data_IF_218031650226
#
_entry.id   IF_218031650226
#
_cell.length_a   1.000
_cell.length_b   1.000
_cell.length_c   1.000
_cell.angle_alpha   90.00
_cell.angle_beta   90.00
_cell.angle_gamma   90.00
#
_symmetry.space_group_name_H-M   'P 1'
#
loop_
_entity.id
_entity.type
_entity.pdbx_description
1 polymer ?
#
# COMPACT_ATOMS: atom_id res chain seq x y z
N UNK A 1 11.35 -10.27 24.46
CA UNK A 1 9.60 -10.89 24.46
C UNK A 1 8.90 -10.28 22.98
N UNK A 2 9.11 -10.57 21.72
CA UNK A 2 8.38 -10.09 21.01
C UNK A 2 7.18 -9.79 21.11
N UNK A 3 6.69 -8.15 20.80
CA UNK A 3 4.93 -7.99 20.85
C UNK A 3 4.75 -8.44 19.55
N UNK A 4 3.32 -9.30 20.07
CA UNK A 4 2.42 -10.09 19.53
C UNK A 4 1.76 -9.21 18.35
N UNK A 5 1.18 -7.87 19.80
CA UNK A 5 0.30 -6.86 19.44
C UNK A 5 1.01 -5.50 18.99
N UNK A 6 0.77 -4.64 17.98
CA UNK A 6 0.73 -3.24 18.43
C UNK A 6 0.01 -2.18 18.43
N UNK A 7 -0.11 -1.46 18.86
CA UNK A 7 -0.82 0.01 18.94
C UNK A 7 -0.31 1.47 18.09
N UNK A 8 -0.15 1.56 16.95
CA UNK A 8 1.15 2.12 16.03
C UNK A 8 -0.37 3.35 16.19
N UNK A 9 0.28 4.45 16.10
CA UNK A 9 -0.32 5.96 16.28
C UNK A 9 -0.06 6.74 15.32
N UNK A 10 -0.66 7.82 14.70
CA UNK A 10 -0.20 8.71 13.99
C UNK A 10 0.31 9.79 14.56
N UNK A 11 1.61 10.28 14.10
CA UNK A 11 2.27 11.57 14.46
C UNK A 11 1.88 12.56 14.45
N UNK A 12 1.79 13.86 14.23
CA UNK A 12 1.62 15.28 14.06
C UNK A 12 1.91 15.63 12.96
N UNK A 13 2.24 14.39 11.76
CA UNK A 13 3.22 14.86 10.37
C UNK A 13 1.92 14.14 9.67
N UNK A 14 0.75 13.10 10.64
CA UNK A 14 0.07 11.74 10.00
C UNK A 14 0.90 10.61 9.51
N UNK A 15 1.86 10.77 9.85
CA UNK A 15 2.20 9.22 9.59
C UNK A 15 2.31 8.58 11.15
N UNK A 16 2.00 7.18 10.18
CA UNK A 16 1.88 5.71 11.32
C UNK A 16 2.77 4.87 11.09
N UNK A 17 3.70 4.74 11.56
CA UNK A 17 4.85 3.41 11.53
C UNK A 17 4.38 1.82 11.90
N UNK A 18 4.10 1.09 11.16
CA UNK A 18 3.97 -0.15 11.53
C UNK A 18 5.03 -1.29 11.38
N UNK A 19 5.71 -1.20 10.82
CA UNK A 19 6.77 -1.95 10.67
C UNK A 19 8.15 -0.88 10.11
N UNK A 20 9.30 -1.05 10.79
CA UNK A 20 10.50 -0.91 10.02
C UNK A 20 11.81 -1.94 9.84
N UNK A 21 12.80 -2.20 9.53
CA UNK A 21 13.64 -2.90 9.03
C UNK A 21 14.60 -3.29 10.93
N UNK A 22 14.50 -2.63 11.55
CA UNK A 22 15.69 -2.39 12.71
C UNK A 22 14.12 -2.82 14.29
N UNK A 23 12.60 -2.32 14.03
CA UNK A 23 11.93 -2.34 15.04
C UNK A 23 11.61 -3.49 15.34
N UNK A 24 10.50 -3.50 16.21
CA UNK A 24 9.80 -4.60 17.15
C UNK A 24 9.33 -5.85 16.26
N UNK A 25 9.11 -5.11 15.27
CA UNK A 25 8.79 -6.31 13.92
C UNK A 25 9.50 -6.49 13.03
N UNK A 26 10.75 -6.37 12.98
CA UNK A 26 12.05 -6.36 11.72
C UNK A 26 12.35 -7.48 11.22
N UNK A 27 11.81 -8.58 11.59
CA UNK A 27 11.34 -9.99 11.23
C UNK A 27 10.38 -10.00 9.91
N UNK A 28 9.64 -9.12 9.84
CA UNK A 28 9.01 -9.07 8.80
C UNK A 28 9.31 -8.39 7.51
N UNK A 29 10.98 -8.24 7.44
CA UNK A 29 11.73 -7.54 6.41
C UNK A 29 10.48 -6.83 5.34
N UNK A 30 10.58 -5.74 6.17
CA UNK A 30 9.25 -4.46 5.76
C UNK A 30 9.58 -3.43 6.26
N UNK A 31 9.50 -2.46 5.52
CA UNK A 31 9.27 -1.24 6.15
C UNK A 31 7.57 -0.61 5.18
N UNK A 32 6.85 -0.56 6.59
CA UNK A 32 5.64 -0.42 6.35
C UNK A 32 4.92 0.79 6.82
N UNK A 33 4.46 1.91 6.54
CA UNK A 33 3.87 2.99 7.29
C UNK A 33 2.26 3.18 6.38
N UNK A 34 1.40 4.14 7.05
CA UNK A 34 0.34 4.58 6.30
C UNK A 34 0.02 6.28 6.86
N UNK A 35 -0.23 7.14 5.71
CA UNK A 35 -0.04 8.33 5.67
C UNK A 35 -1.56 8.97 5.61
N UNK A 36 -1.81 9.58 6.54
CA UNK A 36 -2.84 10.64 6.51
C UNK A 36 -2.49 11.78 5.84
N UNK A 37 -3.33 11.96 4.44
CA UNK A 37 -2.88 13.26 3.48
C UNK A 37 -3.98 14.49 3.66
N UNK A 38 -3.52 15.78 4.10
CA UNK A 38 -4.63 16.34 3.73
C UNK A 38 -4.84 17.04 2.41
N UNK A 39 -6.06 17.60 1.76
CA UNK A 39 -6.43 18.46 0.53
C UNK A 39 -5.17 19.32 0.18
N UNK A 40 -4.86 18.72 -1.29
CA UNK A 40 -3.68 19.31 -1.84
C UNK A 40 -2.36 18.76 -0.83
N UNK A 41 -2.20 18.17 -0.14
CA UNK A 41 -0.61 17.54 0.15
C UNK A 41 -0.01 17.05 -0.83
N UNK A 42 0.94 17.07 -1.05
CA UNK A 42 2.22 16.03 -2.02
C UNK A 42 2.55 15.58 -0.95
N UNK A 43 3.13 14.11 -1.16
CA UNK A 43 4.19 12.89 -0.76
C UNK A 43 4.80 12.45 -1.78
N UNK A 44 5.77 12.51 -1.44
CA UNK A 44 6.91 11.85 -2.55
C UNK A 44 7.86 10.95 -2.24
N UNK A 45 7.90 9.40 -2.80
CA UNK A 45 8.68 8.27 -1.99
C UNK A 45 9.45 7.94 -3.17
N UNK A 46 10.95 7.68 -2.71
CA UNK A 46 11.52 7.11 -3.61
C UNK A 46 12.67 6.39 -2.38
N UNK A 47 12.60 4.83 -2.68
CA UNK A 47 13.99 4.42 -1.60
C UNK A 47 14.74 3.26 -2.73
N UNK A 48 16.03 3.77 -2.73
CA UNK A 48 17.21 3.06 -3.43
C UNK A 48 17.27 1.86 -2.31
N UNK A 49 17.51 0.54 -3.44
CA UNK A 49 17.86 -0.42 -2.93
C UNK A 49 16.53 -1.27 -2.59
N UNK A 50 15.61 -0.66 -2.53
CA UNK A 50 14.37 -1.43 -1.85
C UNK A 50 12.91 -1.10 -2.95
N UNK A 51 12.12 -2.10 -3.35
CA UNK A 51 11.06 -1.91 -4.26
C UNK A 51 10.02 -1.16 -3.26
N UNK A 52 9.18 -0.69 -4.40
CA UNK A 52 7.77 0.04 -3.43
C UNK A 52 6.51 0.10 -3.82
N UNK A 53 5.60 -0.43 -2.71
CA UNK A 53 3.89 -0.31 -3.24
C UNK A 53 3.70 1.00 -2.62
N UNK A 54 2.72 1.79 -3.20
CA UNK A 54 1.80 2.92 -2.53
C UNK A 54 0.43 2.24 -3.00
N UNK A 55 0.04 1.86 -2.22
CA UNK A 55 -1.47 1.56 -1.71
C UNK A 55 -2.83 2.66 -1.32
N UNK A 56 -3.77 2.53 -2.32
CA UNK A 56 -4.55 3.81 -1.81
C UNK A 56 -5.39 2.95 -0.49
N UNK A 57 -5.85 3.70 0.45
CA UNK A 57 -6.98 2.92 1.37
C UNK A 57 -7.98 3.63 1.05
N UNK A 58 -8.23 5.04 1.01
CA UNK A 58 -9.60 6.17 1.18
C UNK A 58 -8.91 7.13 0.88
N UNK A 59 -9.83 7.89 -0.11
CA UNK A 59 -9.73 9.68 -0.22
C UNK A 59 -9.97 9.36 -2.02
N UNK A 60 -9.39 10.72 -2.60
CA UNK A 60 -9.00 10.89 -4.07
C UNK A 60 -7.88 11.24 -3.75
N UNK A 61 -6.56 10.95 -4.91
CA UNK A 61 -5.19 11.08 -5.24
C UNK A 61 -5.39 11.09 -7.04
N UNK A 62 -3.91 11.61 -7.14
CA UNK A 62 -3.02 11.93 -8.21
C UNK A 62 -1.86 10.92 -7.94
N UNK A 63 -1.50 9.83 -8.34
CA UNK A 63 -0.12 9.26 -8.59
C UNK A 63 0.50 10.17 -9.89
N UNK A 64 2.20 10.11 -9.61
CA UNK A 64 2.62 10.40 -10.57
C UNK A 64 4.16 9.36 -10.43
N UNK A 65 4.48 8.80 -11.34
CA UNK A 65 6.30 8.19 -11.51
C UNK A 65 6.37 7.76 -12.57
N UNK A 66 7.63 8.16 -12.84
CA UNK A 66 8.67 8.36 -14.18
C UNK A 66 7.55 9.19 -15.37
N UNK A 67 7.16 8.85 -15.87
CA UNK A 67 6.55 9.87 -17.14
C UNK A 67 5.05 9.77 -17.18
N UNK A 68 4.54 8.97 -16.07
CA UNK A 68 2.95 8.52 -15.90
C UNK A 68 2.25 9.05 -14.64
N UNK A 69 1.10 9.68 -14.64
CA UNK A 69 0.11 10.14 -14.40
C UNK A 69 -1.33 9.09 -14.31
N UNK A 70 -1.76 8.78 -12.77
CA UNK A 70 -3.13 8.25 -12.76
C UNK A 70 -4.41 9.10 -11.82
N UNK A 71 -5.41 8.82 -11.56
CA UNK A 71 -6.27 9.51 -10.89
C UNK A 71 -6.41 8.46 -10.32
N UNK A 72 -7.25 8.11 -9.08
CA UNK A 72 -7.63 7.41 -8.28
C UNK A 72 -8.33 7.59 -7.07
N UNK A 73 -9.23 6.94 -6.81
CA UNK A 73 -10.63 7.19 -6.09
C UNK A 73 -11.47 5.96 -5.49
N UNK A 74 -10.99 5.76 -3.65
CA UNK A 74 -11.49 5.41 -3.37
C UNK A 74 -12.27 5.45 -1.75
N UNK A 75 -13.33 5.26 -1.46
CA UNK A 75 -14.26 5.11 -0.70
C UNK A 75 -13.74 4.53 0.70
N UNK A 76 -13.04 3.50 0.38
CA UNK A 76 -13.38 2.57 1.80
C UNK A 76 -12.51 0.83 0.94
N UNK A 77 -11.74 0.45 1.91
CA UNK A 77 -11.63 -1.00 1.39
C UNK A 77 -12.25 -2.10 1.45
N UNK A 78 -13.46 -1.84 2.10
CA UNK A 78 -14.60 -3.08 2.33
C UNK A 78 -15.08 -3.42 1.47
N UNK A 79 -15.98 -2.30 0.20
CA UNK A 79 -16.70 -1.92 -0.43
C UNK A 79 -16.04 -1.50 -1.96
N UNK A 80 -14.56 -1.54 -1.72
CA UNK A 80 -13.81 -0.84 -3.07
C UNK A 80 -12.69 -1.67 -3.38
N UNK A 81 -12.52 -1.92 -5.04
CA UNK A 81 -10.86 -3.37 -5.17
C UNK A 81 -10.14 -1.68 -4.85
N UNK A 82 -8.38 -1.83 -4.88
CA UNK A 82 -7.25 -1.38 -4.71
C UNK A 82 -6.80 -0.67 -6.04
N UNK A 83 -6.38 0.49 -5.78
CA UNK A 83 -5.59 1.03 -6.11
C UNK A 83 -4.25 1.25 -5.59
N UNK A 84 -3.21 0.53 -6.54
CA UNK A 84 -1.71 0.82 -6.18
C UNK A 84 -0.54 0.72 -6.99
N UNK A 85 0.59 1.88 -6.71
CA UNK A 85 1.45 1.58 -7.70
C UNK A 85 2.94 0.80 -7.48
N UNK A 86 2.83 0.04 -7.81
CA UNK A 86 4.40 -0.62 -7.90
C UNK A 86 5.30 -0.34 -8.58
N UNK A 87 6.43 -0.36 -8.07
CA UNK A 87 7.90 0.40 -8.42
C UNK A 87 8.84 -0.49 -7.92
N UNK A 88 9.94 -0.33 -9.13
CA UNK A 88 11.52 -0.96 -8.78
C UNK A 88 12.06 -0.02 -7.44
N UNK A 89 13.03 -0.40 -6.98
CA UNK A 89 14.06 0.81 -6.57
C UNK A 89 14.49 1.73 -7.58
N UNK A 90 14.70 2.58 -6.88
CA UNK A 90 14.87 4.47 -6.90
C UNK A 90 13.69 4.99 -8.01
N UNK A 91 12.85 4.14 -7.93
CA UNK A 91 11.65 4.85 -8.82
C UNK A 91 10.68 5.60 -8.01
N UNK A 92 11.07 7.08 -8.27
CA UNK A 92 9.80 8.00 -7.31
C UNK A 92 8.57 8.12 -7.96
N UNK A 93 7.67 7.81 -6.58
CA UNK A 93 6.45 7.66 -6.84
C UNK A 93 6.36 9.21 -5.88
N UNK A 94 5.06 10.08 -6.46
CA UNK A 94 4.46 11.22 -5.80
C UNK A 94 3.24 10.77 -6.02
N UNK A 95 2.58 11.28 -4.71
CA UNK A 95 0.87 10.92 -4.28
C UNK A 95 0.26 12.51 -4.22
N UNK A 96 -0.32 13.21 -4.51
CA UNK A 96 -0.94 14.53 -4.05
C UNK A 96 -2.78 13.66 -3.99
N UNK A 97 -2.85 14.13 -2.64
CA UNK A 97 -4.06 14.20 -2.16
C UNK A 97 -5.39 15.35 -2.81
N UNK A 98 -6.13 14.93 -3.46
CA UNK A 98 -7.25 16.12 -3.61
C UNK A 98 -8.39 16.37 -2.96
N UNK A 99 -8.95 15.88 -1.58
CA UNK A 99 -9.68 16.28 -0.65
C UNK A 99 -9.13 16.17 0.91
N UNK A 100 -8.65 15.20 0.68
CA UNK A 100 -7.65 14.13 2.17
C UNK A 100 -7.83 12.64 1.50
N UNK A 101 -6.85 11.73 1.72
CA UNK A 101 -6.28 10.33 1.27
C UNK A 101 -5.89 9.86 2.75
N UNK A 102 -6.13 8.84 2.81
CA UNK A 102 -5.12 7.55 3.47
C UNK A 102 -4.21 6.94 2.45
N UNK A 103 -2.82 6.60 2.47
CA UNK A 103 -1.97 5.70 1.62
C UNK A 103 -1.44 4.83 2.73
N UNK A 104 -0.96 3.53 1.88
CA UNK A 104 -0.02 2.40 2.94
C UNK A 104 1.25 2.44 1.67
N UNK A 105 2.07 2.58 2.71
CA UNK A 105 3.59 2.96 2.12
C UNK A 105 4.11 1.59 2.18
N UNK A 106 4.44 0.13 1.35
CA UNK A 106 5.10 -0.65 1.80
C UNK A 106 6.40 -0.83 1.03
N UNK A 107 7.55 -1.39 2.07
CA UNK A 107 8.63 -0.82 1.09
C UNK A 107 9.28 -2.74 1.23
N UNK A 108 10.11 -2.72 0.61
CA UNK A 108 10.73 -4.23 0.68
C UNK A 108 12.18 -4.46 0.12
N UNK A 109 13.54 -5.05 0.70
CA UNK A 109 14.73 -4.88 -0.18
C UNK A 109 14.44 -5.77 -1.11
N UNK A 110 14.78 -4.77 -2.25
CA UNK A 110 14.92 -5.88 -3.80
C UNK A 110 15.61 -4.57 -4.71
N UNK A 111 16.65 -5.46 -5.25
CA UNK A 111 17.33 -4.58 -6.11
C UNK A 111 17.00 -4.89 -7.37
N UNK A 112 16.76 -5.69 -7.73
CA UNK A 112 16.17 -6.04 -9.00
C UNK A 112 15.50 -5.42 -9.82
N UNK A 113 15.61 -4.67 -11.34
CA UNK A 113 14.85 -3.70 -11.84
C UNK A 113 13.77 -4.48 -12.54
N UNK A 114 12.48 -3.96 -12.54
CA UNK A 114 11.05 -4.39 -13.48
C UNK A 114 10.26 -2.72 -13.18
N UNK A 115 9.58 -3.60 -14.58
CA UNK A 115 8.91 -2.07 -14.92
C UNK A 115 7.79 -1.99 -13.90
N UNK A 116 7.55 -0.29 -13.75
CA UNK A 116 6.52 0.10 -12.80
C UNK A 116 4.75 -0.06 -13.27
N UNK A 117 4.19 -0.68 -12.13
CA UNK A 117 2.67 -0.67 -12.48
C UNK A 117 1.68 -0.47 -11.72
N UNK A 118 0.96 0.43 -12.63
CA UNK A 118 -0.36 0.49 -11.68
C UNK A 118 -1.38 -0.43 -12.00
N UNK A 119 -1.61 -0.90 -10.72
CA UNK A 119 -2.68 -1.85 -10.45
C UNK A 119 -3.96 -0.63 -9.96
N UNK A 120 -5.30 -1.30 -10.92
CA UNK A 120 -6.62 -0.66 -10.65
C UNK A 120 -7.51 -2.08 -9.93
N UNK A 121 -8.81 -1.68 -9.64
CA UNK A 121 -9.29 -2.55 -9.37
C UNK A 121 -10.23 -3.64 -10.31
N UNK A 122 -10.18 -3.81 -11.46
CA UNK A 122 -10.34 -4.67 -12.27
C UNK A 122 -9.22 -5.57 -11.94
N UNK A 123 -7.76 -5.17 -11.59
CA UNK A 123 -6.59 -5.94 -12.14
C UNK A 123 -6.23 -6.90 -10.48
N UNK A 124 -7.37 -6.39 -9.65
CA UNK A 124 -7.67 -7.18 -8.57
C UNK A 124 -8.80 -7.30 -8.36
N UNK A 125 -9.59 -8.42 -8.72
CA UNK A 125 -10.77 -8.87 -8.41
C UNK A 125 -10.99 -9.93 -6.84
N UNK A 126 -12.11 -9.38 -6.76
CA UNK A 126 -12.33 -9.92 -5.38
C UNK A 126 -12.25 -11.36 -5.58
N UNK A 127 -11.88 -12.41 -4.49
CA UNK A 127 -11.77 -13.61 -3.98
C UNK A 127 -12.36 -14.09 -2.45
N UNK A 128 -12.98 -14.93 -3.01
CA UNK A 128 -13.77 -15.27 -1.23
C UNK A 128 -12.73 -16.84 -0.79
N UNK A 129 -12.21 -16.63 0.03
CA UNK A 129 -11.42 -17.60 1.10
C UNK A 129 -12.02 -17.98 2.14
N UNK A 130 -12.12 -19.13 2.42
CA UNK A 130 -12.26 -19.80 3.17
C UNK A 130 -14.56 -20.09 3.78
N UNK A 131 -14.36 -20.20 2.81
CA UNK A 131 -16.11 -20.04 2.36
C UNK A 131 -16.76 -21.47 3.12
N UNK A 132 -17.59 -21.43 3.76
CA UNK A 132 -17.88 -22.63 4.78
C UNK A 132 -17.49 -23.39 5.77
N UNK A 133 -16.12 -22.36 5.81
CA UNK A 133 -15.21 -23.33 6.69
C UNK A 133 -15.53 -22.39 8.55
N UNK A 134 -15.57 -23.26 9.76
CA UNK A 134 -15.00 -22.77 10.52
C UNK A 134 -17.08 -22.40 11.26
N UNK A 135 -17.87 -22.92 10.13
CA UNK A 135 -19.09 -22.63 10.78
C UNK A 135 -19.78 -21.59 9.89
N UNK A 136 -18.70 -21.09 9.02
CA UNK A 136 -19.24 -19.90 8.33
C UNK A 136 -18.45 -18.72 8.75
N UNK A 137 -17.69 -18.28 9.80
CA UNK A 137 -17.59 -17.35 10.38
C UNK A 137 -15.96 -17.05 9.78
N UNK A 138 -15.62 -17.94 9.27
CA UNK A 138 -14.14 -17.45 8.94
C UNK A 138 -14.09 -17.35 7.29
N UNK A 139 -15.10 -17.21 6.82
CA UNK A 139 -15.20 -16.53 5.56
C UNK A 139 -14.53 -15.25 5.18
N UNK A 140 -13.68 -14.46 4.21
CA UNK A 140 -12.57 -13.47 3.80
C UNK A 140 -13.21 -13.10 2.57
N UNK A 141 -13.44 -11.76 2.61
CA UNK A 141 -12.64 -11.04 0.76
C UNK A 141 -11.37 -10.74 0.11
N UNK A 142 -10.65 -11.67 -0.50
CA UNK A 142 -9.34 -10.92 -0.35
C UNK A 142 -8.95 -10.00 -2.11
N UNK A 143 -8.69 -9.39 -2.01
CA UNK A 143 -7.94 -8.46 -3.16
C UNK A 143 -6.51 -8.98 -3.01
N UNK A 144 -5.80 -9.76 -4.42
CA UNK A 144 -4.63 -10.40 -4.89
C UNK A 144 -3.92 -8.82 -5.57
N UNK A 145 -3.12 -8.33 -5.09
CA UNK A 145 -2.58 -6.94 -6.36
C UNK A 145 -1.34 -7.64 -6.84
N UNK A 146 -0.95 -8.09 -6.53
CA UNK A 146 0.24 -9.15 -7.26
C UNK A 146 0.40 -10.12 -6.44
N UNK A 147 0.98 -11.12 -7.26
CA UNK A 147 1.38 -12.63 -6.85
C UNK A 147 2.33 -13.21 -7.81
N UNK A 148 2.87 -14.32 -7.63
CA UNK A 148 3.92 -15.00 -8.00
C UNK A 148 3.60 -15.32 -9.97
N UNK A 149 2.45 -14.90 -10.17
CA UNK A 149 1.45 -15.25 -11.35
C UNK A 149 1.46 -14.31 -12.16
N UNK A 150 1.40 -12.67 -11.17
CA UNK A 150 1.19 -11.52 -11.87
C UNK A 150 2.14 -10.87 -12.08
N UNK A 151 3.14 -11.06 -11.36
CA UNK A 151 4.97 -9.98 -11.29
C UNK A 151 5.80 -10.88 -12.31
#
# INVERSE_FOLDING_TARGET
MSKVFGYPKFDERGEMVLTTYDGDYAAMLMDVRVYQMKAGETRSFCRPGEEIAVLLLRGGVSYTWETQRAEASRRNVFTEGPWCVHASSGVEIAVTAEAGAEILVQCTKNEKSFPSRLYRPEDAPWKYSCVGKFGGVAQRRVNNIFDHDIC
#
